data_IF_485541654371
#
_entry.id   IF_485541654371
#
_cell.length_a   1.000
_cell.length_b   1.000
_cell.length_c   1.000
_cell.angle_alpha   90.00
_cell.angle_beta   90.00
_cell.angle_gamma   90.00
#
_symmetry.space_group_name_H-M   'P 1'
#
loop_
_entity.id
_entity.type
_entity.pdbx_description
1 polymer ?
#
# COMPACT_ATOMS: atom_id res chain seq x y z
N UNK A 1 -9.25 -2.81 -19.01
CA UNK A 1 -8.83 -3.98 -18.00
C UNK A 1 -7.05 -3.66 -18.16
N UNK A 2 -6.93 -3.36 -17.21
CA UNK A 2 -4.80 -3.44 -17.33
C UNK A 2 -4.67 -5.14 -16.78
N UNK A 3 -4.31 -5.72 -17.43
CA UNK A 3 -4.10 -6.87 -16.37
C UNK A 3 -3.10 -6.84 -15.78
N UNK A 4 -3.32 -7.84 -14.28
CA UNK A 4 -2.70 -7.48 -13.28
C UNK A 4 -1.07 -8.55 -13.71
N UNK A 5 -0.32 -8.04 -14.80
CA UNK A 5 0.50 -8.92 -15.23
C UNK A 5 2.36 -8.07 -15.97
N UNK A 6 2.15 -7.25 -15.33
CA UNK A 6 3.07 -6.15 -15.54
C UNK A 6 4.30 -5.71 -14.37
N UNK A 7 3.98 -6.66 -12.92
CA UNK A 7 4.75 -6.63 -11.87
C UNK A 7 5.68 -7.93 -11.59
N UNK A 8 7.02 -7.76 -11.97
CA UNK A 8 8.64 -8.58 -11.89
C UNK A 8 7.47 -10.36 -11.61
N UNK A 9 8.78 -11.33 -12.43
CA UNK A 9 8.54 -12.22 -11.87
C UNK A 9 8.76 -12.95 -10.64
N UNK A 10 8.14 -13.38 -9.74
CA UNK A 10 8.23 -14.37 -8.65
C UNK A 10 7.93 -13.67 -7.40
N UNK A 11 6.87 -12.75 -7.08
CA UNK A 11 6.26 -12.31 -6.15
C UNK A 11 4.76 -11.89 -5.71
N UNK A 12 3.70 -12.89 -6.06
CA UNK A 12 2.31 -13.43 -6.42
C UNK A 12 1.77 -11.75 -5.65
N UNK A 13 1.22 -10.80 -6.67
CA UNK A 13 -0.10 -10.07 -5.90
C UNK A 13 -1.21 -10.80 -5.70
N UNK A 14 -1.23 -10.85 -4.24
CA UNK A 14 -2.31 -11.98 -3.60
C UNK A 14 -3.82 -11.20 -4.49
N UNK A 15 -4.60 -12.44 -4.84
CA UNK A 15 -5.66 -11.70 -4.96
C UNK A 15 -6.69 -11.03 -4.04
N UNK A 16 -7.35 -9.66 -4.22
CA UNK A 16 -8.24 -9.04 -3.32
C UNK A 16 -8.88 -9.78 -1.96
N UNK A 17 -9.47 -11.10 -2.19
CA UNK A 17 -10.53 -12.00 -1.62
C UNK A 17 -9.60 -13.23 -1.04
N UNK A 18 -8.16 -13.19 -1.30
CA UNK A 18 -6.76 -14.40 -0.64
C UNK A 18 -6.44 -13.79 0.53
N UNK A 19 -6.35 -14.86 1.33
CA UNK A 19 -5.88 -15.04 2.92
C UNK A 19 -4.35 -14.85 2.72
N UNK A 20 -3.71 -14.14 3.23
CA UNK A 20 -2.33 -14.12 3.43
C UNK A 20 -1.93 -15.26 3.89
N UNK A 21 -0.83 -15.88 2.87
CA UNK A 21 -0.28 -17.55 3.90
C UNK A 21 1.27 -17.11 4.59
N UNK A 22 0.96 -17.94 5.46
CA UNK A 22 2.06 -17.61 6.77
C UNK A 22 3.57 -17.99 6.36
N UNK A 23 4.34 -17.13 6.43
CA UNK A 23 5.62 -17.19 5.72
C UNK A 23 5.85 -16.68 4.29
N UNK A 24 5.02 -16.13 3.58
CA UNK A 24 4.95 -15.21 2.32
C UNK A 24 5.22 -13.45 2.48
N UNK A 25 5.73 -13.34 1.64
CA UNK A 25 6.16 -12.06 1.29
C UNK A 25 5.09 -11.40 -0.08
N UNK A 26 4.57 -10.47 0.07
CA UNK A 26 3.88 -9.78 -0.85
C UNK A 26 4.37 -8.37 -0.70
N UNK A 27 3.46 -7.81 -2.23
CA UNK A 27 4.29 -6.75 -2.77
C UNK A 27 3.09 -5.54 -2.15
N UNK A 28 2.73 -4.61 -1.17
CA UNK A 28 2.16 -3.75 -0.68
C UNK A 28 2.34 -2.29 -1.28
N UNK A 29 1.59 -1.80 -1.46
CA UNK A 29 1.59 -0.46 -2.11
C UNK A 29 0.40 1.00 -1.53
N UNK A 30 0.96 1.94 -1.58
CA UNK A 30 0.86 3.16 -0.42
C UNK A 30 0.86 4.43 -1.39
N UNK A 31 -0.27 5.08 -1.33
CA UNK A 31 -0.67 6.27 -1.96
C UNK A 31 -0.39 7.51 -1.18
N UNK A 32 0.25 8.50 -1.42
CA UNK A 32 0.78 9.58 -0.08
C UNK A 32 1.34 10.93 -0.79
N UNK A 33 1.67 12.20 -0.75
CA UNK A 33 1.99 12.93 -1.07
C UNK A 33 3.66 12.49 -0.96
N UNK A 34 4.62 13.63 -1.91
CA UNK A 34 5.91 13.31 -2.46
C UNK A 34 6.62 14.04 -0.99
N UNK A 35 6.00 14.68 -0.27
CA UNK A 35 6.77 14.99 1.52
C UNK A 35 6.42 14.16 2.21
N UNK A 36 5.23 13.39 2.29
CA UNK A 36 5.05 12.22 2.82
C UNK A 36 5.58 10.87 2.75
N UNK A 37 5.90 11.07 1.38
CA UNK A 37 6.72 9.69 0.72
C UNK A 37 8.50 9.87 1.27
N UNK A 38 8.79 10.79 0.98
CA UNK A 38 10.44 11.17 1.35
C UNK A 38 10.16 10.97 3.34
N UNK A 39 9.37 11.70 3.89
CA UNK A 39 9.25 11.07 5.58
C UNK A 39 9.05 9.81 5.84
N UNK A 40 8.28 8.62 5.04
CA UNK A 40 8.42 7.20 4.83
C UNK A 40 9.60 6.83 4.54
N UNK A 41 10.31 7.30 3.97
CA UNK A 41 11.51 6.52 3.52
C UNK A 41 12.77 6.89 4.12
N UNK A 42 12.84 8.08 5.19
CA UNK A 42 13.85 8.86 5.97
C UNK A 42 13.63 8.19 7.20
N UNK A 43 11.88 7.88 8.30
CA UNK A 43 11.37 7.50 9.34
C UNK A 43 10.69 5.87 9.49
N UNK A 44 10.43 5.56 8.12
CA UNK A 44 9.66 4.31 7.90
C UNK A 44 8.34 4.94 8.25
N UNK A 45 7.27 3.91 8.30
CA UNK A 45 5.97 3.99 8.19
C UNK A 45 5.57 4.55 9.54
N UNK A 46 4.61 5.72 10.14
CA UNK A 46 3.92 6.21 11.34
C UNK A 46 2.89 6.37 10.80
N UNK A 47 2.64 5.31 12.27
CA UNK A 47 0.69 5.67 12.40
C UNK A 47 0.08 7.03 12.26
N UNK A 48 -0.78 7.36 11.24
CA UNK A 48 -1.08 8.77 11.29
C UNK A 48 -2.07 8.80 12.62
N UNK A 49 -2.17 10.25 13.44
CA UNK A 49 -3.14 10.57 14.07
C UNK A 49 -4.63 10.35 14.28
N UNK A 50 -4.54 10.96 13.05
CA UNK A 50 -6.21 11.13 12.35
C UNK A 50 -6.51 10.97 11.03
N UNK A 51 -6.69 9.34 10.83
CA UNK A 51 -7.32 9.00 9.53
C UNK A 51 -8.92 8.54 9.67
N UNK A 52 -9.39 8.44 8.13
CA UNK A 52 -10.92 8.46 8.16
C UNK A 52 -11.15 6.67 8.97
N UNK A 53 -10.44 6.19 8.66
CA UNK A 53 -10.99 4.84 8.79
C UNK A 53 -9.49 4.32 10.52
N UNK A 54 -9.31 5.25 10.98
CA UNK A 54 -8.53 5.18 11.68
C UNK A 54 -6.92 5.18 12.18
N UNK A 55 -6.41 5.12 13.76
CA UNK A 55 -5.17 4.93 13.56
C UNK A 55 -4.26 3.90 12.86
N UNK A 56 -3.67 4.30 12.01
CA UNK A 56 -3.07 2.97 11.25
C UNK A 56 -2.06 3.32 9.94
N UNK A 57 -1.76 2.77 9.26
CA UNK A 57 -0.76 2.42 8.08
C UNK A 57 -1.49 2.02 7.28
N UNK A 58 -2.07 2.50 6.13
CA UNK A 58 -2.51 1.90 5.24
C UNK A 58 -2.18 1.61 3.60
N UNK A 59 -2.58 0.09 3.47
CA UNK A 59 -1.49 -0.60 2.06
C UNK A 59 -2.82 -1.26 1.51
N UNK A 60 -2.78 -1.07 0.24
CA UNK A 60 -3.26 -1.90 -0.63
C UNK A 60 -2.45 -3.12 -1.77
N UNK A 61 -3.24 -4.24 -2.07
CA UNK A 61 -2.87 -4.70 -2.58
C UNK A 61 -2.40 -4.68 -4.40
N UNK A 62 -3.49 -3.56 -4.46
CA UNK A 62 -3.73 -2.92 -5.97
C UNK A 62 -2.90 -1.40 -6.26
N UNK A 63 -2.31 -1.24 -7.04
CA UNK A 63 -1.20 -0.67 -7.41
C UNK A 63 -2.10 0.99 -7.87
N UNK A 64 -3.36 0.45 -8.36
CA UNK A 64 -4.44 1.39 -9.09
C UNK A 64 -5.22 2.11 -7.79
N UNK A 65 -5.44 1.43 -7.27
CA UNK A 65 -6.60 1.46 -6.09
C UNK A 65 -5.39 2.67 -4.74
N UNK A 66 -4.37 2.16 -5.05
CA UNK A 66 -3.11 3.02 -4.18
C UNK A 66 -3.10 4.68 -4.83
N UNK A 67 -3.15 4.23 -5.78
CA UNK A 67 -2.33 5.66 -6.88
C UNK A 67 -3.60 6.66 -6.52
N UNK A 68 -4.85 6.31 -6.04
CA UNK A 68 -5.92 6.88 -6.30
C UNK A 68 -6.35 7.81 -4.93
N UNK A 69 -5.26 7.40 -4.15
CA UNK A 69 -4.78 7.98 -2.31
C UNK A 69 -2.95 9.25 -2.35
N UNK A 70 -3.56 10.68 -1.81
CA UNK A 70 -4.41 10.88 -1.03
C UNK A 70 -5.65 11.38 -2.29
N UNK A 71 -7.03 11.49 -1.25
CA UNK A 71 -8.02 12.20 -2.27
C UNK A 71 -8.15 13.43 -2.40
N UNK A 72 -7.41 14.41 -1.49
CA UNK A 72 -7.31 15.75 -1.54
C UNK A 72 -6.48 16.36 -2.12
N UNK A 73 -5.62 15.34 -3.15
CA UNK A 73 -4.54 15.54 -3.79
C UNK A 73 -4.60 15.62 -5.42
N UNK A 74 -4.24 15.87 -6.31
CA UNK A 74 -4.62 16.07 -7.55
C UNK A 74 -4.04 15.23 -8.19
N UNK A 75 -3.78 14.24 -8.99
CA UNK A 75 -3.52 13.37 -9.24
C UNK A 75 -1.61 13.00 -9.52
N UNK A 76 -1.36 14.29 -10.07
CA UNK A 76 0.18 14.68 -10.54
C UNK A 76 0.72 15.14 -9.55
N UNK A 77 0.02 14.91 -8.28
CA UNK A 77 1.06 15.41 -6.83
C UNK A 77 0.72 14.13 -5.63
N UNK A 78 0.20 12.98 -6.36
CA UNK A 78 0.29 11.60 -5.59
C UNK A 78 1.61 11.10 -6.27
N UNK A 79 2.21 10.11 -4.88
CA UNK A 79 3.18 9.20 -5.24
C UNK A 79 2.52 7.98 -5.05
N UNK A 80 3.41 6.54 -4.96
CA UNK A 80 3.18 5.30 -4.44
C UNK A 80 4.25 4.93 -3.60
N UNK A 81 4.48 3.89 -2.69
CA UNK A 81 5.25 3.59 -2.19
C UNK A 81 5.45 2.23 -2.86
N UNK A 82 6.07 1.45 -2.87
CA UNK A 82 5.83 -0.19 -2.55
C UNK A 82 6.71 -0.57 -1.26
N UNK A 83 6.02 -1.55 -0.67
CA UNK A 83 6.35 -2.16 0.30
C UNK A 83 6.14 -3.35 0.22
N UNK A 84 7.32 -4.48 0.84
CA UNK A 84 7.54 -5.67 0.94
C UNK A 84 7.22 -6.04 2.29
N UNK A 85 5.98 -7.08 2.97
CA UNK A 85 5.40 -7.37 3.75
C UNK A 85 5.42 -8.96 4.16
N UNK A 86 5.52 -9.37 5.10
CA UNK A 86 5.32 -10.78 5.57
C UNK A 86 4.49 -10.79 6.84
N UNK A 87 3.61 -11.97 6.39
CA UNK A 87 2.26 -12.03 7.72
C UNK A 87 2.34 -11.83 8.60
N UNK A 88 3.77 -11.73 9.22
CA UNK A 88 4.17 -11.54 10.93
C UNK A 88 4.31 -10.05 10.93
N UNK A 89 4.22 -9.29 10.02
CA UNK A 89 4.26 -7.47 10.05
C UNK A 89 3.44 -6.58 10.79
N UNK A 90 2.21 -6.65 9.66
CA UNK A 90 0.91 -5.76 9.98
C UNK A 90 -0.38 -6.26 9.78
N UNK A 91 -1.45 -6.17 10.40
CA UNK A 91 -2.48 -5.94 10.85
C UNK A 91 -3.03 -5.28 9.47
N UNK A 92 -2.93 -5.72 8.20
CA UNK A 92 -3.16 -5.11 7.19
C UNK A 92 -5.21 -4.84 6.91
N UNK A 93 -5.42 -3.47 7.67
CA UNK A 93 -6.69 -2.91 7.73
C UNK A 93 -7.45 -3.03 6.10
N UNK A 94 -8.14 -4.02 5.65
CA UNK A 94 -8.92 -4.44 4.90
C UNK A 94 -9.78 -2.61 4.67
N UNK A 95 -9.20 -2.03 3.44
CA UNK A 95 -10.13 -0.93 2.57
C UNK A 95 -10.91 -1.57 1.99
N UNK A 96 -12.30 -2.10 2.42
CA UNK A 96 -13.54 -1.94 1.33
C UNK A 96 -13.62 -1.36 0.32
#
# INVERSE_FOLDING_TARGET
MWAENDLHPGVPCLQSYSEPTDGKVYGMYHGTSPQSAEQIMKTGFKQSASSMLGRGVYLSRDLNKASRYPLELPEHQRVVIRKLLSQTSCVISKLQ
#
